data_IF_254619491338
#
_entry.id   IF_254619491338
#
_cell.length_a   1.000
_cell.length_b   1.000
_cell.length_c   1.000
_cell.angle_alpha   90.00
_cell.angle_beta   90.00
_cell.angle_gamma   90.00
#
_symmetry.space_group_name_H-M   'P 1'
#
loop_
_entity.id
_entity.type
_entity.pdbx_description
1 polymer ?
#
# COMPACT_ATOMS: atom_id res chain seq x y z
N UNK A 1 14.88 -2.07 23.34
CA UNK A 1 14.98 -0.60 22.52
C UNK A 1 14.71 0.55 22.85
N UNK A 2 14.88 1.23 22.22
CA UNK A 2 14.17 2.81 22.22
C UNK A 2 13.37 2.59 21.02
N UNK A 3 12.40 3.82 20.59
CA UNK A 3 11.66 3.76 19.71
C UNK A 3 12.04 4.34 18.31
N UNK A 4 12.81 5.30 18.66
CA UNK A 4 13.79 5.47 17.33
C UNK A 4 14.77 4.42 17.15
N UNK A 5 15.71 3.79 18.44
CA UNK A 5 16.13 2.46 17.26
C UNK A 5 15.28 1.38 16.80
N UNK A 6 14.20 1.29 17.11
CA UNK A 6 13.31 0.16 16.37
C UNK A 6 12.88 0.81 14.85
N UNK A 7 12.71 1.89 14.42
CA UNK A 7 12.32 2.99 13.69
C UNK A 7 13.39 2.79 12.40
N UNK A 8 14.64 2.65 12.96
CA UNK A 8 15.84 2.57 12.00
C UNK A 8 16.29 1.21 11.98
N UNK A 9 16.14 0.60 13.09
CA UNK A 9 16.42 -0.94 13.11
C UNK A 9 15.69 -1.82 12.47
N UNK A 10 14.34 -1.73 12.09
CA UNK A 10 13.72 -1.86 11.11
C UNK A 10 14.91 -2.43 9.69
N UNK A 11 15.16 -1.36 9.34
CA UNK A 11 16.21 -1.21 8.17
C UNK A 11 17.71 -2.00 8.02
N UNK A 12 18.03 -1.85 8.98
CA UNK A 12 19.75 -2.29 9.43
C UNK A 12 19.60 -3.47 10.18
N UNK A 13 19.37 -3.30 11.01
CA UNK A 13 19.30 -5.31 11.79
C UNK A 13 17.58 -5.59 12.06
N UNK A 14 16.80 -5.82 11.04
CA UNK A 14 15.78 -6.14 11.11
C UNK A 14 15.21 -7.42 12.22
N UNK A 15 15.91 -8.43 11.88
CA UNK A 15 15.98 -10.03 12.78
C UNK A 15 16.11 -9.41 14.40
N UNK A 16 17.00 -8.36 14.99
CA UNK A 16 17.12 -8.29 16.10
C UNK A 16 16.00 -7.13 16.66
N UNK A 17 16.11 -6.46 16.05
CA UNK A 17 14.85 -5.20 16.02
C UNK A 17 13.36 -6.14 15.69
N UNK A 18 13.13 -6.88 15.21
CA UNK A 18 11.61 -7.65 15.74
C UNK A 18 11.49 -9.17 16.46
N UNK A 19 12.67 -9.27 16.92
CA UNK A 19 12.51 -10.00 18.36
C UNK A 19 12.29 -9.08 19.28
N UNK A 20 12.49 -7.65 19.65
CA UNK A 20 12.63 -6.81 20.84
C UNK A 20 11.21 -6.20 20.52
N UNK A 21 10.41 -5.86 19.82
CA UNK A 21 8.91 -5.73 19.14
C UNK A 21 8.17 -7.06 20.02
N UNK A 22 8.39 -8.01 19.39
CA UNK A 22 7.21 -8.79 19.23
C UNK A 22 7.42 -9.39 20.89
N UNK A 23 8.68 -9.38 21.94
CA UNK A 23 8.56 -9.30 23.49
C UNK A 23 7.98 -7.83 23.85
N UNK A 24 7.92 -6.69 22.99
CA UNK A 24 7.52 -5.34 24.37
C UNK A 24 6.43 -5.06 22.70
N UNK A 25 5.40 -5.36 22.10
CA UNK A 25 4.78 -5.06 20.88
C UNK A 25 3.96 -3.78 21.31
N UNK A 26 4.63 -2.70 20.62
CA UNK A 26 4.00 -1.21 20.62
C UNK A 26 3.98 -0.72 19.05
N UNK A 27 2.66 -0.03 18.58
CA UNK A 27 2.36 -0.03 17.18
C UNK A 27 1.80 1.18 16.83
N UNK A 28 2.02 2.29 17.83
CA UNK A 28 1.13 3.36 17.77
C UNK A 28 1.79 4.33 16.64
N UNK A 29 3.36 4.52 16.91
CA UNK A 29 4.29 5.28 16.30
C UNK A 29 4.72 4.93 14.92
N UNK A 30 4.98 3.71 14.45
CA UNK A 30 5.16 3.47 13.22
C UNK A 30 4.16 3.65 12.64
N UNK A 31 2.88 3.18 13.15
CA UNK A 31 1.41 3.27 12.22
C UNK A 31 1.07 4.77 11.86
N UNK A 32 1.36 5.69 13.38
CA UNK A 32 1.06 7.00 13.02
C UNK A 32 2.26 7.55 11.65
N UNK A 33 3.42 7.48 11.59
CA UNK A 33 4.66 7.65 11.00
C UNK A 33 4.09 7.48 9.09
N UNK A 34 3.66 6.00 9.05
CA UNK A 34 3.00 6.08 7.85
C UNK A 34 2.14 6.62 7.70
N UNK A 35 0.81 6.66 8.64
CA UNK A 35 -0.34 7.83 7.76
C UNK A 35 0.25 9.15 7.74
N UNK A 36 0.69 9.79 8.37
CA UNK A 36 1.28 10.85 8.43
C UNK A 36 1.90 11.30 7.11
N UNK A 37 2.82 10.35 6.86
CA UNK A 37 3.62 10.29 5.21
C UNK A 37 2.56 10.07 4.60
N UNK A 38 0.96 9.59 4.28
CA UNK A 38 0.50 9.18 3.53
C UNK A 38 -0.31 10.17 3.05
N UNK A 39 -0.46 11.12 4.11
CA UNK A 39 -1.76 12.17 4.16
C UNK A 39 -0.81 13.00 3.21
N UNK A 40 0.76 13.53 4.30
CA UNK A 40 1.84 14.65 3.36
C UNK A 40 1.57 14.39 1.60
N UNK A 41 1.68 13.28 1.41
CA UNK A 41 1.83 13.19 -0.06
C UNK A 41 0.41 13.31 -0.48
N UNK A 42 -0.35 12.94 -0.08
CA UNK A 42 -1.15 13.06 -0.83
C UNK A 42 -2.11 15.09 -0.66
N UNK A 43 -1.38 15.57 0.37
CA UNK A 43 -1.62 16.88 0.36
C UNK A 43 -0.89 17.52 -0.31
N UNK A 44 0.37 17.07 -0.65
CA UNK A 44 1.26 17.96 -1.69
C UNK A 44 0.56 17.31 -3.40
N UNK A 45 0.30 16.15 -3.62
CA UNK A 45 0.00 16.08 -4.72
C UNK A 45 -1.13 16.82 -5.08
N UNK A 46 -2.37 17.11 -4.02
CA UNK A 46 -3.75 17.89 -4.62
C UNK A 46 -2.94 19.47 -4.98
N UNK A 47 -1.74 20.08 -3.84
CA UNK A 47 -1.14 21.39 -4.06
C UNK A 47 -0.67 21.42 -5.43
N UNK A 48 0.04 20.28 -5.89
CA UNK A 48 1.01 20.94 -6.98
C UNK A 48 0.97 19.81 -8.79
N UNK A 49 0.20 19.01 -7.99
CA UNK A 49 -1.05 18.30 -9.35
C UNK A 49 -2.08 18.51 -9.68
N UNK A 50 -2.76 18.12 -8.60
CA UNK A 50 -4.25 18.84 -8.30
C UNK A 50 -5.30 17.62 -8.65
N UNK A 51 -6.15 17.12 -8.01
CA UNK A 51 -7.00 16.28 -8.35
C UNK A 51 -8.15 16.69 -9.60
N UNK A 52 -8.22 18.01 -10.23
CA UNK A 52 -9.01 17.52 -11.30
C UNK A 52 -7.93 17.06 -12.45
N UNK A 53 -6.57 17.78 -12.57
CA UNK A 53 -6.00 16.45 -13.58
C UNK A 53 -5.87 14.78 -13.32
N UNK A 54 -6.16 14.64 -12.41
CA UNK A 54 -6.46 13.21 -11.86
C UNK A 54 -7.17 12.51 -12.42
N UNK A 55 -8.61 13.68 -12.16
CA UNK A 55 -9.91 12.81 -12.92
C UNK A 55 -9.78 12.88 -14.11
N UNK A 56 -9.16 14.04 -14.80
CA UNK A 56 -9.50 14.10 -16.26
C UNK A 56 -8.45 13.20 -16.85
N UNK A 57 -7.20 13.20 -16.13
CA UNK A 57 -6.20 11.57 -16.99
C UNK A 57 -7.41 10.51 -16.65
N UNK A 58 -7.92 9.73 -15.79
CA UNK A 58 -9.24 8.76 -15.23
C UNK A 58 -10.14 8.32 -16.35
N UNK A 59 -10.68 10.20 -16.75
CA UNK A 59 -11.61 10.30 -17.73
C UNK A 59 -11.07 9.76 -19.31
N UNK A 60 -9.53 9.70 -19.40
CA UNK A 60 -8.85 9.37 -20.89
C UNK A 60 -8.47 7.75 -20.53
N UNK A 61 -8.25 7.57 -19.41
CA UNK A 61 -7.47 6.32 -19.48
C UNK A 61 -8.42 5.22 -18.93
N UNK A 62 -10.12 5.41 -18.65
CA UNK A 62 -10.52 4.27 -18.06
C UNK A 62 -12.12 4.96 -18.56
N UNK A 63 -12.72 3.88 -19.96
CA UNK A 63 -13.78 3.80 -20.26
C UNK A 63 -15.20 4.19 -19.57
N UNK A 64 -14.61 3.63 -18.88
CA UNK A 64 -16.17 3.87 -17.59
C UNK A 64 -16.16 5.12 -16.78
N UNK A 65 -15.28 5.92 -16.56
CA UNK A 65 -15.03 7.33 -15.88
C UNK A 65 -15.70 8.11 -17.16
N UNK A 66 -15.23 7.48 -18.29
CA UNK A 66 -15.54 8.25 -19.55
C UNK A 66 -16.91 8.18 -19.38
N UNK A 67 -17.65 7.48 -19.71
CA UNK A 67 -19.02 6.83 -19.91
C UNK A 67 -19.49 7.80 -18.75
N UNK A 68 -19.15 7.37 -17.72
CA UNK A 68 -20.20 7.79 -16.35
C UNK A 68 -20.52 9.38 -16.37
N UNK A 69 -19.28 10.31 -17.18
CA UNK A 69 -19.00 11.68 -17.49
C UNK A 69 -20.31 11.84 -18.36
N UNK A 70 -20.25 10.82 -19.53
CA UNK A 70 -21.16 11.31 -20.75
C UNK A 70 -22.09 11.78 -20.67
N UNK A 71 -22.67 10.75 -19.47
CA UNK A 71 -23.97 10.89 -18.96
C UNK A 71 -24.65 12.24 -18.33
N UNK A 72 -23.83 12.84 -18.02
CA UNK A 72 -24.02 14.28 -17.24
C UNK A 72 -24.25 14.98 -18.52
N UNK A 73 -25.47 15.98 -18.36
CA UNK A 73 -25.93 16.90 -19.13
C UNK A 73 -24.49 18.08 -19.42
N UNK A 74 -24.05 18.25 -20.72
CA UNK A 74 -23.02 19.17 -20.70
C UNK A 74 -23.01 20.64 -19.82
N UNK A 75 -24.33 20.84 -19.94
CA UNK A 75 -24.28 22.15 -18.55
C UNK A 75 -23.88 22.09 -17.50
N UNK A 76 -24.11 20.97 -17.19
CA UNK A 76 -23.60 20.47 -15.64
C UNK A 76 -22.19 19.87 -15.01
N UNK A 77 -21.50 19.89 -16.32
CA UNK A 77 -20.45 18.83 -16.29
C UNK A 77 -18.93 19.46 -15.86
N UNK A 78 -19.43 20.56 -15.55
CA UNK A 78 -17.82 21.80 -14.78
C UNK A 78 -18.65 21.22 -13.66
N UNK A 79 -19.65 21.52 -13.08
CA UNK A 79 -20.21 21.85 -11.45
C UNK A 79 -19.81 20.21 -11.20
N UNK A 80 -20.07 19.16 -12.03
CA UNK A 80 -20.20 17.60 -11.36
C UNK A 80 -18.20 17.41 -11.36
N UNK A 81 -17.25 17.55 -12.60
CA UNK A 81 -16.34 17.81 -12.58
C UNK A 81 -15.00 18.29 -10.73
N UNK A 82 -15.83 19.19 -10.65
CA UNK A 82 -15.65 20.13 -9.50
C UNK A 82 -15.82 19.67 -8.13
N UNK A 83 -17.03 19.60 -8.14
CA UNK A 83 -17.62 18.44 -6.72
C UNK A 83 -17.48 17.14 -6.48
N UNK A 84 -16.61 16.40 -7.78
CA UNK A 84 -16.16 15.17 -8.12
C UNK A 84 -14.36 15.20 -7.24
N UNK A 85 -13.86 16.31 -8.01
CA UNK A 85 -12.72 16.96 -7.48
C UNK A 85 -12.91 17.10 -6.13
N UNK A 86 -13.57 17.75 -5.55
CA UNK A 86 -13.11 18.56 -4.30
C UNK A 86 -13.54 16.70 -3.27
N UNK A 87 -14.47 15.92 -3.36
CA UNK A 87 -14.65 15.05 -2.88
C UNK A 87 -13.68 13.77 -3.21
N UNK A 88 -13.19 13.99 -3.83
CA UNK A 88 -11.61 13.07 -4.29
C UNK A 88 -11.03 13.34 -3.29
N UNK A 89 -10.21 14.51 -3.08
CA UNK A 89 -8.97 14.87 -2.37
C UNK A 89 -9.60 14.65 -1.17
N UNK A 90 -10.60 15.22 -0.48
CA UNK A 90 -11.26 14.06 1.27
C UNK A 90 -11.22 12.88 1.19
N UNK A 91 -11.67 12.30 0.12
CA UNK A 91 -11.69 10.82 0.13
C UNK A 91 -10.49 9.86 0.58
N UNK A 92 -9.04 10.64 -0.02
CA UNK A 92 -7.82 10.75 -0.12
C UNK A 92 -7.34 10.61 1.19
N UNK A 93 -7.28 11.59 1.73
CA UNK A 93 -6.79 11.45 3.26
C UNK A 93 -7.84 11.39 3.91
N UNK A 94 -9.41 11.08 4.27
CA UNK A 94 -9.96 10.22 5.26
C UNK A 94 -9.58 8.73 4.71
N UNK A 95 -9.46 8.52 3.69
CA UNK A 95 -9.24 6.97 3.06
C UNK A 95 -7.50 6.55 3.76
N UNK A 96 -6.91 7.66 3.50
CA UNK A 96 -5.53 7.45 4.57
C UNK A 96 -5.86 7.00 5.78
N UNK A 97 -6.36 7.95 6.33
CA UNK A 97 -6.35 8.25 8.38
C UNK A 97 -7.50 6.79 8.72
N UNK A 98 -8.14 6.60 7.71
CA UNK A 98 -8.93 5.18 8.11
C UNK A 98 -8.94 3.55 7.99
N UNK A 99 -8.69 4.16 6.38
CA UNK A 99 -8.07 2.41 5.72
C UNK A 99 -6.82 2.04 6.20
N UNK A 100 -5.30 2.74 6.13
CA UNK A 100 -4.29 2.27 6.41
C UNK A 100 -4.72 1.47 8.01
N UNK A 101 -4.94 2.19 8.92
CA UNK A 101 -5.42 1.09 10.04
C UNK A 101 -6.10 -0.05 10.08
N UNK A 102 -7.14 0.10 9.40
CA UNK A 102 -8.04 -1.32 9.17
C UNK A 102 -7.16 -2.28 8.31
N UNK A 103 -6.67 -1.93 7.01
CA UNK A 103 -5.95 -3.04 6.61
C UNK A 103 -4.73 -3.14 7.22
N UNK A 104 -3.88 -2.88 8.13
CA UNK A 104 -3.00 -3.31 8.93
C UNK A 104 -3.78 -4.57 9.92
N UNK A 105 -4.67 -3.96 10.52
CA UNK A 105 -5.64 -4.68 11.42
C UNK A 105 -6.17 -6.09 11.01
N UNK A 106 -6.47 -6.12 9.32
CA UNK A 106 -6.99 -7.23 8.67
C UNK A 106 -5.70 -8.22 8.19
N UNK A 107 -4.67 -7.56 7.53
CA UNK A 107 -3.48 -8.38 7.33
C UNK A 107 -3.24 -8.87 8.77
N UNK A 108 -3.13 -7.98 9.76
CA UNK A 108 -2.21 -9.15 11.14
C UNK A 108 -3.40 -10.04 11.60
N UNK A 109 -4.45 -10.05 11.61
CA UNK A 109 -5.27 -11.04 12.09
C UNK A 109 -5.74 -12.48 10.81
N UNK A 110 -5.62 -12.32 9.24
CA UNK A 110 -5.54 -12.84 8.37
C UNK A 110 -3.94 -13.73 8.55
N UNK A 111 -2.48 -12.92 8.95
CA UNK A 111 -1.52 -13.32 8.78
C UNK A 111 -1.44 -14.62 10.26
N UNK A 112 -1.83 -14.02 11.27
CA UNK A 112 -2.15 -14.70 12.76
C UNK A 112 -2.92 -16.09 12.59
N UNK A 113 -4.07 -15.78 11.72
CA UNK A 113 -4.97 -17.03 11.50
C UNK A 113 -4.35 -18.29 10.82
N UNK A 114 -3.14 -17.83 9.60
CA UNK A 114 -2.27 -18.81 8.76
C UNK A 114 -1.58 -19.11 9.61
N UNK A 115 -0.69 -18.45 10.47
CA UNK A 115 0.52 -18.69 11.33
C UNK A 115 0.14 -19.44 12.21
N UNK A 116 -0.89 -18.95 13.29
CA UNK A 116 -0.90 -19.87 14.61
C UNK A 116 -2.09 -20.82 14.22
N UNK A 117 -2.84 -20.30 13.82
CA UNK A 117 -4.40 -21.84 13.21
C UNK A 117 -4.11 -22.74 12.34
N UNK A 118 -2.67 -22.34 11.58
CA UNK A 118 -2.81 -23.38 10.48
C UNK A 118 -1.09 -24.25 10.38
N UNK A 119 -0.24 -23.17 11.22
CA UNK A 119 1.10 -23.67 11.19
C UNK A 119 1.46 -23.79 12.90
N UNK A 120 0.78 -23.40 13.97
CA UNK A 120 0.65 -23.79 15.30
C UNK A 120 1.97 -23.07 15.77
N UNK A 121 2.32 -21.37 14.98
CA UNK A 121 3.17 -20.86 15.46
C UNK A 121 3.39 -19.67 17.45
N UNK A 122 1.94 -19.58 17.51
CA UNK A 122 1.61 -19.52 18.88
C UNK A 122 2.33 -18.10 19.34
N UNK A 123 1.90 -17.18 18.19
CA UNK A 123 1.77 -15.98 18.06
C UNK A 123 1.04 -15.11 18.40
N UNK A 124 1.01 -13.97 19.52
CA UNK A 124 -0.53 -12.94 19.55
C UNK A 124 -0.58 -12.12 18.34
N UNK A 125 -1.95 -11.94 18.77
CA UNK A 125 -2.03 -10.91 17.71
C UNK A 125 -1.58 -9.57 17.60
N UNK A 126 -1.35 -8.98 19.17
CA UNK A 126 -0.73 -8.07 19.23
C UNK A 126 0.48 -7.88 18.80
N UNK A 127 1.75 -8.73 18.62
CA UNK A 127 2.56 -9.20 18.02
C UNK A 127 2.72 -9.07 16.25
N UNK A 128 1.79 -9.65 16.36
CA UNK A 128 1.92 -9.47 14.66
C UNK A 128 1.19 -8.18 13.81
N UNK A 129 0.33 -7.30 15.26
CA UNK A 129 0.03 -6.04 14.23
C UNK A 129 0.72 -5.55 14.36
N UNK A 130 1.85 -5.01 15.93
CA UNK A 130 3.08 -4.52 15.89
C UNK A 130 4.19 -4.79 14.56
N UNK A 131 4.23 -6.11 14.35
CA UNK A 131 5.24 -6.74 13.29
C UNK A 131 4.78 -5.77 11.79
N UNK A 132 3.58 -5.54 11.60
CA UNK A 132 2.32 -5.33 10.82
C UNK A 132 3.08 -4.19 10.27
N UNK A 133 2.94 -2.83 11.83
CA UNK A 133 3.01 -1.65 11.13
C UNK A 133 4.22 -1.25 11.24
N UNK A 134 5.45 -1.82 12.20
CA UNK A 134 6.99 -1.55 11.47
C UNK A 134 6.99 -2.53 9.90
N UNK A 135 6.95 -3.09 9.89
CA UNK A 135 7.40 -3.86 8.91
C UNK A 135 6.49 -2.89 7.29
N UNK A 136 5.78 -1.93 7.83
CA UNK A 136 4.99 -0.98 6.76
C UNK A 136 6.16 0.23 6.92
N UNK A 137 6.77 0.77 7.39
CA UNK A 137 7.99 1.82 7.20
C UNK A 137 8.53 1.95 5.90
N UNK A 138 8.93 0.98 5.02
CA UNK A 138 9.27 1.36 3.89
C UNK A 138 8.31 2.12 2.97
N UNK A 139 6.85 1.71 3.06
CA UNK A 139 6.28 2.59 2.76
C UNK A 139 6.43 4.36 2.92
N UNK A 140 6.93 4.56 3.84
CA UNK A 140 7.58 6.16 4.18
C UNK A 140 8.77 6.60 3.07
N UNK A 141 9.46 5.58 2.91
CA UNK A 141 10.19 5.95 1.87
C UNK A 141 9.64 6.01 0.45
N UNK A 142 8.85 4.85 -0.01
CA UNK A 142 8.08 5.19 -1.20
C UNK A 142 7.25 6.28 -1.59
N UNK A 143 6.80 7.07 -0.48
CA UNK A 143 5.85 8.13 -0.10
C UNK A 143 6.86 9.35 -0.73
N UNK A 144 8.06 9.54 0.19
CA UNK A 144 9.13 10.18 0.18
C UNK A 144 9.79 10.57 -1.46
N UNK A 145 9.69 9.30 -1.79
CA UNK A 145 10.53 9.27 -3.44
C UNK A 145 9.60 9.87 -4.43
N UNK A 146 7.99 9.26 -3.71
CA UNK A 146 7.14 9.65 -5.06
C UNK A 146 7.37 11.34 -5.03
N UNK A 147 7.11 12.14 -3.48
CA UNK A 147 7.36 13.37 -3.30
C UNK A 147 8.21 14.06 -4.11
N UNK A 148 9.59 13.57 -4.23
CA UNK A 148 10.53 13.84 -5.46
C UNK A 148 10.34 13.68 -6.65
N UNK A 149 9.70 12.10 -7.07
CA UNK A 149 9.63 12.13 -8.52
C UNK A 149 8.65 13.41 -9.11
N UNK A 150 7.50 13.72 -8.16
CA UNK A 150 6.14 14.78 -8.43
C UNK A 150 6.86 15.92 -8.83
N UNK A 151 7.63 16.26 -7.76
CA UNK A 151 8.18 17.64 -8.32
C UNK A 151 9.58 17.90 -9.07
N UNK A 152 10.25 16.60 -9.70
CA UNK A 152 11.19 16.68 -10.61
C UNK A 152 10.50 16.41 -12.19
N UNK A 153 8.92 16.26 -12.03
CA UNK A 153 8.38 15.71 -13.26
C UNK A 153 7.36 17.03 -13.76
N UNK A 154 6.75 17.29 -14.65
CA UNK A 154 5.63 17.94 -15.15
C UNK A 154 4.16 17.81 -14.28
N UNK A 155 3.64 18.40 -13.95
CA UNK A 155 2.34 17.69 -13.42
C UNK A 155 1.22 17.01 -14.33
N UNK A 156 1.49 16.89 -15.83
CA UNK A 156 0.52 16.50 -16.38
C UNK A 156 1.34 14.96 -16.78
N UNK A 157 2.70 14.75 -16.36
CA UNK A 157 3.05 13.52 -16.74
C UNK A 157 3.47 12.46 -15.52
N UNK A 158 3.56 13.04 -13.94
CA UNK A 158 3.28 12.63 -12.68
C UNK A 158 1.81 11.69 -12.92
N UNK A 159 2.14 10.20 -12.72
CA UNK A 159 1.27 8.81 -12.27
C UNK A 159 0.93 9.04 -10.85
N UNK A 160 -0.31 9.14 -10.36
CA UNK A 160 -0.22 9.22 -9.08
C UNK A 160 -0.73 7.57 -8.99
N UNK A 161 -0.86 7.13 -9.51
CA UNK A 161 -1.47 5.36 -9.34
C UNK A 161 -0.06 4.60 -9.58
N UNK A 162 0.81 4.82 -10.52
CA UNK A 162 2.17 4.28 -10.41
C UNK A 162 3.22 5.19 -10.38
N UNK A 163 3.17 6.25 -9.48
CA UNK A 163 4.51 7.33 -9.13
C UNK A 163 5.93 6.89 -9.35
N UNK A 164 6.22 5.12 -9.34
CA UNK A 164 7.57 5.01 -9.25
C UNK A 164 7.74 3.69 -9.97
N UNK A 165 8.53 3.57 -10.93
CA UNK A 165 9.03 3.07 -11.83
C UNK A 165 9.71 1.39 -11.53
N UNK A 166 9.64 0.49 -9.96
CA UNK A 166 9.88 0.03 -9.27
C UNK A 166 9.14 -1.12 -9.31
N UNK A 167 8.47 -1.28 -10.12
CA UNK A 167 7.46 -2.70 -10.43
C UNK A 167 8.00 -2.98 -12.02
N UNK A 168 7.05 -4.30 -12.74
CA UNK A 168 7.22 -4.41 -14.25
C UNK A 168 6.13 -3.82 -14.79
N UNK A 169 5.26 -3.28 -14.47
CA UNK A 169 4.32 -2.51 -15.17
C UNK A 169 4.42 -1.09 -15.49
N UNK A 170 5.64 -0.34 -14.91
CA UNK A 170 6.31 0.49 -15.42
C UNK A 170 7.23 0.38 -16.76
N UNK A 171 7.22 -0.96 -17.25
CA UNK A 171 7.78 -0.96 -18.61
C UNK A 171 6.46 -1.46 -19.65
N UNK A 172 5.39 -1.68 -19.42
CA UNK A 172 4.00 -2.05 -19.91
C UNK A 172 2.79 -1.07 -20.33
N UNK A 173 2.46 -1.36 -21.64
CA UNK A 173 1.61 0.12 -22.11
C UNK A 173 0.25 -0.82 -21.28
N UNK A 174 -0.13 0.67 -20.26
CA UNK A 174 -1.18 0.25 -19.47
C UNK A 174 -2.15 0.32 -20.47
N UNK A 175 -2.54 0.87 -21.41
CA UNK A 175 -4.02 0.79 -22.28
C UNK A 175 -3.93 -1.04 -23.19
N UNK A 176 -2.90 -1.38 -23.79
CA UNK A 176 -2.73 -2.42 -24.48
C UNK A 176 -2.47 -3.43 -23.87
N UNK A 177 -2.20 -3.48 -22.93
CA UNK A 177 -1.86 -4.79 -21.90
C UNK A 177 -3.08 -5.32 -21.27
N UNK A 178 -3.68 -6.50 -21.46
CA UNK A 178 -4.42 -7.07 -20.67
C UNK A 178 -4.55 -6.54 -18.96
N UNK A 179 -5.73 -6.30 -18.58
CA UNK A 179 -5.65 -5.66 -17.30
C UNK A 179 -5.10 -6.17 -16.11
N UNK A 180 -5.58 -8.29 -16.20
CA UNK A 180 -5.30 -8.85 -15.56
C UNK A 180 -3.54 -8.95 -15.50
N UNK A 181 -2.88 -9.06 -16.22
CA UNK A 181 -1.19 -8.99 -15.95
C UNK A 181 -0.80 -7.88 -16.19
N UNK A 182 -1.35 -6.49 -16.32
CA UNK A 182 -0.71 -5.13 -15.97
C UNK A 182 -1.06 -5.28 -14.15
N UNK A 183 -2.03 -5.52 -13.71
CA UNK A 183 -2.09 -5.33 -12.38
C UNK A 183 -1.67 -6.25 -11.99
N UNK A 184 -1.57 -7.16 -12.05
CA UNK A 184 -0.12 -8.64 -11.31
C UNK A 184 1.34 -7.85 -11.36
N UNK A 185 1.69 -7.35 -12.36
CA UNK A 185 2.62 -6.37 -12.97
C UNK A 185 3.05 -5.45 -11.74
N UNK A 186 1.64 -4.52 -11.60
CA UNK A 186 2.31 -3.94 -10.64
C UNK A 186 2.38 -4.17 -9.13
N UNK A 187 1.69 -4.93 -9.00
CA UNK A 187 2.13 -5.67 -7.72
C UNK A 187 3.28 -5.88 -7.12
N UNK A 188 3.77 -6.15 -8.00
CA UNK A 188 5.36 -6.95 -7.84
C UNK A 188 6.31 -5.85 -7.83
N UNK A 189 5.46 -4.84 -6.51
CA UNK A 189 5.89 -3.18 -6.03
C UNK A 189 7.66 -3.73 -5.35
N UNK A 190 8.73 -3.06 -5.23
CA UNK A 190 9.95 -3.14 -4.89
C UNK A 190 9.75 -3.02 -3.35
N UNK A 191 8.85 -2.07 -2.72
CA UNK A 191 8.54 -1.70 -1.58
C UNK A 191 7.65 -2.79 -0.84
N UNK A 192 6.30 -3.46 -1.72
CA UNK A 192 5.88 -4.73 -1.21
C UNK A 192 6.72 -5.67 -1.22
N UNK A 193 7.68 -6.15 -1.92
CA UNK A 193 8.59 -7.34 -1.39
C UNK A 193 9.17 -7.03 -0.42
N UNK A 194 9.65 -6.04 -0.30
CA UNK A 194 10.10 -5.60 1.17
C UNK A 194 9.79 -5.36 2.45
N UNK A 195 8.16 -5.07 2.09
CA UNK A 195 7.18 -5.33 3.31
C UNK A 195 6.90 -6.54 3.79
N UNK A 196 6.72 -7.51 2.69
CA UNK A 196 6.66 -9.27 3.11
C UNK A 196 7.70 -9.65 3.45
N UNK A 197 8.49 -9.25 3.07
CA UNK A 197 10.36 -10.13 3.40
C UNK A 197 10.28 -9.63 5.11
N UNK A 198 10.02 -8.33 5.49
CA UNK A 198 10.12 -7.65 7.00
C UNK A 198 9.61 -8.26 7.75
N UNK A 199 7.59 -8.20 7.34
CA UNK A 199 6.90 -9.27 7.73
C UNK A 199 6.83 -10.62 8.18
N UNK A 200 7.60 -11.48 7.50
CA UNK A 200 7.73 -12.27 7.27
C UNK A 200 9.29 -12.42 8.09
N UNK A 201 10.33 -11.98 8.29
CA UNK A 201 11.33 -11.89 9.49
C UNK A 201 10.64 -11.49 10.67
N UNK A 202 9.90 -10.64 10.99
CA UNK A 202 9.57 -9.75 12.41
C UNK A 202 8.22 -11.32 12.74
N UNK A 203 7.69 -11.93 12.04
CA UNK A 203 6.94 -13.32 12.34
C UNK A 203 7.88 -14.25 12.69
N UNK A 204 8.64 -14.67 12.02
CA UNK A 204 9.97 -16.00 12.56
C UNK A 204 10.37 -15.54 13.71
N UNK A 205 10.58 -14.13 13.77
CA UNK A 205 11.43 -13.34 15.46
C UNK A 205 10.03 -14.05 16.84
N UNK A 206 9.21 -13.48 16.35
CA UNK A 206 7.76 -13.65 16.94
C UNK A 206 7.48 -15.79 17.35
N UNK A 207 7.37 -16.17 16.25
CA UNK A 207 7.62 -17.62 16.73
C UNK A 207 8.62 -18.64 17.33
N UNK A 208 9.63 -17.79 17.14
CA UNK A 208 10.96 -18.52 17.55
C UNK A 208 11.18 -19.97 16.85
N UNK A 209 11.39 -20.97 17.67
CA UNK A 209 11.68 -22.46 16.72
C UNK A 209 10.38 -23.13 16.43
N UNK A 210 9.20 -22.49 16.73
CA UNK A 210 7.90 -22.66 16.31
C UNK A 210 7.55 -22.75 14.46
N UNK A 211 8.28 -21.58 14.15
CA UNK A 211 7.77 -21.41 12.88
C UNK A 211 9.09 -21.22 11.87
N UNK A 212 9.55 -21.80 10.56
CA UNK A 212 10.88 -21.66 9.94
C UNK A 212 10.80 -20.30 8.95
N UNK A 213 12.03 -19.80 8.70
CA UNK A 213 11.15 -19.02 7.87
C UNK A 213 10.77 -19.01 6.82
N UNK A 214 10.91 -20.05 5.82
CA UNK A 214 9.82 -20.27 4.98
C UNK A 214 8.49 -20.40 5.34
N UNK A 215 8.03 -20.75 6.46
CA UNK A 215 6.85 -20.71 7.24
C UNK A 215 6.25 -19.57 6.91
N UNK A 216 6.86 -18.83 7.57
CA UNK A 216 6.65 -16.85 7.98
C UNK A 216 6.56 -16.46 6.92
N UNK A 217 6.83 -16.86 5.84
CA UNK A 217 7.09 -16.15 4.26
C UNK A 217 5.92 -16.62 3.79
N UNK A 218 5.85 -18.13 3.93
CA UNK A 218 4.60 -18.72 3.15
C UNK A 218 2.82 -17.76 3.74
N UNK A 219 3.28 -17.69 5.18
CA UNK A 219 2.20 -17.11 5.66
C UNK A 219 1.95 -15.76 5.46
N UNK A 220 2.69 -14.83 4.97
CA UNK A 220 2.80 -13.45 4.32
C UNK A 220 2.11 -13.36 2.95
N UNK A 221 2.63 -14.26 1.93
CA UNK A 221 2.95 -14.48 0.99
C UNK A 221 1.67 -15.02 0.06
N UNK A 222 1.05 -15.95 0.65
CA UNK A 222 -0.07 -16.38 0.18
C UNK A 222 -1.38 -15.60 0.45
N UNK A 223 -1.92 -14.90 1.55
CA UNK A 223 -2.67 -14.27 1.24
C UNK A 223 -2.82 -13.03 0.37
N UNK A 224 -1.44 -12.46 0.26
CA UNK A 224 -0.94 -11.42 -0.33
C UNK A 224 -1.35 -11.70 -2.24
N UNK A 225 -0.58 -12.73 -2.68
CA UNK A 225 -1.08 -13.65 -3.71
C UNK A 225 -2.66 -13.76 -4.12
N UNK A 226 -2.96 -14.15 -3.02
CA UNK A 226 -4.81 -14.68 -2.87
C UNK A 226 -5.51 -12.92 -3.51
N UNK A 227 -4.68 -12.33 -2.77
CA UNK A 227 -5.30 -11.02 -2.90
C UNK A 227 -5.07 -10.14 -4.48
N UNK A 228 -4.31 -10.46 -4.74
CA UNK A 228 -3.30 -9.70 -5.83
C UNK A 228 -4.24 -10.47 -7.27
N UNK A 229 -4.41 -11.93 -7.24
CA UNK A 229 -5.33 -12.49 -7.98
C UNK A 229 -6.35 -12.13 -8.18
N UNK A 230 -6.90 -12.02 -7.20
CA UNK A 230 -8.68 -12.10 -7.30
C UNK A 230 -9.04 -10.43 -7.63
N UNK A 231 -8.04 -9.52 -7.11
CA UNK A 231 -8.01 -8.05 -7.65
C UNK A 231 -7.51 -8.19 -9.39
N UNK A 232 -7.09 -9.07 -9.92
CA UNK A 232 -6.01 -8.99 -11.17
C UNK A 232 -7.35 -9.51 -12.01
N UNK A 233 -8.09 -10.67 -11.60
CA UNK A 233 -9.09 -11.75 -12.37
C UNK A 233 -10.15 -10.08 -12.23
N UNK A 234 -11.11 -9.71 -11.11
CA UNK A 234 -12.13 -8.60 -11.15
C UNK A 234 -11.26 -7.42 -12.27
N UNK A 235 -10.03 -6.86 -11.95
CA UNK A 235 -9.66 -6.27 -13.04
C UNK A 235 -9.59 -6.41 -14.47
N UNK A 236 -9.30 -7.80 -14.74
CA UNK A 236 -9.83 -8.60 -16.20
C UNK A 236 -11.67 -8.46 -16.91
N UNK A 237 -12.01 -8.77 -15.75
CA UNK A 237 -13.28 -8.95 -15.64
C UNK A 237 -14.13 -7.56 -16.19
N UNK A 238 -13.85 -7.04 -15.70
CA UNK A 238 -14.13 -5.53 -15.71
C UNK A 238 -13.94 -4.25 -16.61
N UNK A 239 -12.23 -4.94 -17.38
CA UNK A 239 -11.93 -3.83 -18.28
C UNK A 239 -12.78 -3.86 -19.49
#
# INVERSE_FOLDING_TARGET
MGEFSRLTGVFFEPGKTFADIAERPRWLVPLLLVIVAGVAFYFLYGQHVGWERFLRHQMETNPRVQQQMERIPAAQRDAAIAMQTKFMGIGYYFGTIVMVPLMYVISAAIVLGIASGMMSAGVKFKQVFAIVCYAGLPGILKHALAIVVMFLKSPDEFNLVNPLAFNPAAFMDPINTPKFLYTVAMSLDLFTIWVILLTAVGLKAAAGKRLSFGGALFAVVLPWAVLVLLGATIAGIFS
#
